data_IF_181394722105
#
_entry.id   IF_181394722105
#
_cell.length_a   1.000
_cell.length_b   1.000
_cell.length_c   1.000
_cell.angle_alpha   90.00
_cell.angle_beta   90.00
_cell.angle_gamma   90.00
#
_symmetry.space_group_name_H-M   'P 1'
#
loop_
_entity.id
_entity.type
_entity.pdbx_description
1 polymer ?
#
# COMPACT_ATOMS: atom_id res chain seq x y z
N UNK A 1 -5.82 -9.75 -8.02
CA UNK A 1 -5.49 -8.70 -7.90
C UNK A 1 -5.49 -7.96 -6.57
N UNK A 2 -4.29 -8.43 -6.16
CA UNK A 2 -4.05 -7.97 -4.51
C UNK A 2 -2.74 -6.50 -4.22
N UNK A 3 -2.43 -6.24 -5.49
CA UNK A 3 -1.49 -5.27 -5.67
C UNK A 3 -2.00 -3.92 -4.80
N UNK A 4 -2.83 -3.06 -4.84
CA UNK A 4 -3.88 -1.87 -4.90
C UNK A 4 -4.40 -1.62 -3.47
N UNK A 5 -3.84 -2.20 -2.58
CA UNK A 5 -4.29 -2.05 -1.21
C UNK A 5 -3.28 -1.03 -0.42
N UNK A 6 -1.78 -1.23 -0.43
CA UNK A 6 -1.09 -0.97 0.20
C UNK A 6 -0.37 0.32 -0.07
N UNK A 7 0.03 1.56 0.90
CA UNK A 7 0.70 2.68 0.07
C UNK A 7 2.25 2.67 1.07
N UNK A 8 3.22 3.96 0.40
CA UNK A 8 4.65 3.80 0.84
C UNK A 8 4.04 4.73 2.06
N UNK A 9 4.45 4.03 3.81
CA UNK A 9 4.71 4.77 4.45
C UNK A 9 5.86 5.93 4.63
N UNK A 10 7.39 5.08 4.38
CA UNK A 10 8.66 5.32 5.06
C UNK A 10 9.21 4.77 3.76
N UNK A 11 10.29 5.85 3.71
CA UNK A 11 11.39 5.57 2.69
C UNK A 11 12.95 5.42 3.80
N UNK A 12 13.77 4.48 4.27
CA UNK A 12 14.93 4.49 4.82
C UNK A 12 16.23 4.02 4.19
N UNK A 13 16.92 4.62 4.28
CA UNK A 13 18.79 4.55 3.73
C UNK A 13 19.12 3.77 4.65
N UNK A 14 19.97 2.62 4.66
CA UNK A 14 20.66 1.77 5.75
C UNK A 14 21.48 1.82 5.04
N UNK A 15 23.36 0.98 5.78
CA UNK A 15 24.05 1.21 4.97
C UNK A 15 24.46 -0.24 3.78
N UNK A 16 23.70 -1.24 4.33
CA UNK A 16 23.32 -2.10 3.41
C UNK A 16 22.08 -2.26 2.09
N UNK A 17 21.67 -0.97 2.28
CA UNK A 17 20.61 -1.35 0.86
C UNK A 17 19.44 0.38 1.16
N UNK A 18 18.49 -0.28 0.83
CA UNK A 18 17.36 0.87 1.09
C UNK A 18 16.15 -0.26 1.76
N UNK A 19 15.42 0.34 2.53
CA UNK A 19 14.43 -0.14 3.07
C UNK A 19 13.17 0.78 2.71
N UNK A 20 11.82 -0.15 2.32
CA UNK A 20 10.73 0.20 2.23
C UNK A 20 9.17 0.15 2.82
N UNK A 21 8.63 0.41 3.68
CA UNK A 21 7.21 0.21 4.30
C UNK A 21 6.45 0.78 3.74
N UNK A 22 5.57 -0.44 3.40
CA UNK A 22 4.13 -0.07 2.73
C UNK A 22 3.14 -0.17 4.01
N UNK A 23 2.15 0.69 4.22
CA UNK A 23 0.83 0.40 5.11
C UNK A 23 -0.54 0.11 4.31
N UNK A 24 -1.53 -0.72 5.12
CA UNK A 24 -2.53 -0.46 4.38
C UNK A 24 -3.19 1.02 3.87
N UNK A 25 -4.00 0.86 2.73
CA UNK A 25 -4.58 2.20 2.04
C UNK A 25 -5.51 2.78 3.35
N UNK A 26 -6.10 1.91 4.13
CA UNK A 26 -7.25 2.08 5.24
C UNK A 26 -6.27 2.97 6.53
N UNK A 27 -5.19 2.71 6.71
CA UNK A 27 -4.18 2.70 8.16
C UNK A 27 -4.53 4.59 8.03
N UNK A 28 -4.54 4.94 9.55
CA UNK A 28 -4.67 6.73 9.57
C UNK A 28 -5.92 7.25 9.92
N UNK A 29 -5.75 8.37 10.35
CA UNK A 29 -6.67 9.00 10.89
C UNK A 29 -7.31 10.38 10.35
N UNK A 30 -8.72 10.54 9.70
CA UNK A 30 -8.95 11.48 9.13
C UNK A 30 -8.80 12.93 9.70
N UNK A 31 -7.69 13.50 9.07
CA UNK A 31 -7.71 14.94 9.42
C UNK A 31 -8.68 15.59 8.85
N UNK A 32 -9.85 16.05 9.47
CA UNK A 32 -11.02 16.88 9.36
C UNK A 32 -10.77 18.45 9.44
N UNK A 33 -10.70 19.17 8.76
CA UNK A 33 -10.41 20.97 8.94
C UNK A 33 -11.12 21.18 9.35
N UNK A 34 -10.59 22.00 10.06
CA UNK A 34 -11.75 22.92 11.12
C UNK A 34 -12.56 23.52 10.62
N UNK A 35 -12.48 24.03 9.08
CA UNK A 35 -13.80 24.80 8.58
C UNK A 35 -14.78 23.97 7.49
N UNK A 36 -14.22 22.63 8.14
CA UNK A 36 -15.31 21.83 6.71
C UNK A 36 -16.57 21.70 7.61
N UNK A 37 -17.54 22.67 6.66
CA UNK A 37 -18.90 22.23 6.81
C UNK A 37 -19.71 20.71 6.70
N UNK A 38 -19.46 19.91 5.98
CA UNK A 38 -19.58 18.76 5.62
C UNK A 38 -19.58 17.94 6.73
N UNK A 39 -20.55 17.53 7.47
CA UNK A 39 -20.50 16.04 8.21
C UNK A 39 -19.57 14.96 7.61
N UNK A 40 -19.06 14.22 8.50
CA UNK A 40 -17.77 13.25 8.76
C UNK A 40 -18.26 11.88 7.70
N UNK A 41 -20.13 11.68 7.68
CA UNK A 41 -20.51 10.86 6.83
C UNK A 41 -20.72 10.92 5.42
N UNK A 42 -20.42 12.52 5.18
CA UNK A 42 -20.38 12.64 3.56
C UNK A 42 -18.88 12.78 2.98
N UNK A 43 -18.45 12.45 3.75
CA UNK A 43 -17.27 12.94 2.79
C UNK A 43 -16.77 11.33 2.61
N UNK A 44 -17.12 9.97 2.40
CA UNK A 44 -16.31 8.96 2.56
C UNK A 44 -14.64 8.56 2.19
N UNK A 45 -14.73 8.68 3.91
CA UNK A 45 -13.36 8.72 4.10
C UNK A 45 -13.10 7.48 3.94
N UNK A 46 -11.41 7.87 2.79
CA UNK A 46 -10.76 5.61 3.22
C UNK A 46 -10.26 5.56 4.06
N UNK A 47 -10.24 6.30 5.56
CA UNK A 47 -9.47 5.98 6.42
C UNK A 47 -10.91 5.29 7.93
N UNK A 48 -9.46 4.08 8.75
CA UNK A 48 -10.67 3.29 9.80
C UNK A 48 -10.05 4.51 10.85
N UNK A 49 -9.69 5.80 11.08
CA UNK A 49 -9.33 6.25 11.95
C UNK A 49 -8.71 5.36 13.41
N UNK A 50 -7.70 4.56 12.89
CA UNK A 50 -7.35 3.52 13.63
C UNK A 50 -5.78 3.26 12.56
N UNK A 51 -5.27 2.30 13.36
CA UNK A 51 -4.02 1.95 12.63
C UNK A 51 -3.99 0.19 12.55
N UNK A 52 -4.28 -0.10 11.14
CA UNK A 52 -3.87 -1.22 11.15
C UNK A 52 -3.03 -2.18 10.83
N UNK A 53 -2.56 -3.35 11.45
CA UNK A 53 -1.71 -4.20 11.58
C UNK A 53 -0.89 -4.55 10.19
N UNK A 54 -1.28 -4.90 9.29
CA UNK A 54 -1.05 -5.34 7.75
C UNK A 54 -0.19 -4.67 7.00
N UNK A 55 1.18 -5.03 6.72
CA UNK A 55 1.50 -4.34 6.19
C UNK A 55 2.91 -5.31 5.28
N UNK A 56 4.20 -4.48 4.43
CA UNK A 56 4.87 -4.67 3.70
C UNK A 56 6.15 -4.69 3.84
N UNK A 57 6.98 -4.77 4.68
CA UNK A 57 8.65 -4.02 4.84
C UNK A 57 9.30 -5.04 3.47
N UNK A 58 9.76 -4.18 2.05
CA UNK A 58 10.77 -4.20 1.42
C UNK A 58 12.33 -4.06 2.03
N UNK A 59 13.26 -4.71 2.01
CA UNK A 59 14.56 -4.29 1.86
C UNK A 59 15.17 -4.78 0.41
N UNK A 60 16.22 -3.70 -0.07
CA UNK A 60 16.71 -3.65 -1.26
C UNK A 60 17.88 -3.83 -0.98
N UNK A 61 19.05 -4.94 -1.02
CA UNK A 61 20.37 -4.65 -0.83
C UNK A 61 20.69 -3.79 -2.18
N UNK A 62 22.31 -3.39 -1.62
CA UNK A 62 22.75 -2.75 -3.14
C UNK A 62 23.70 -4.03 -3.38
N UNK A 63 23.35 -5.07 -3.37
CA UNK A 63 23.70 -5.95 -4.38
C UNK A 63 22.97 -6.78 -5.15
N UNK A 64 21.28 -6.05 -4.85
CA UNK A 64 20.22 -6.78 -6.53
C UNK A 64 19.45 -7.67 -5.05
N UNK A 65 19.86 -7.86 -4.43
CA UNK A 65 19.00 -8.78 -3.42
C UNK A 65 17.78 -8.36 -2.19
N UNK A 66 16.58 -8.67 -2.84
CA UNK A 66 15.44 -7.84 -2.97
C UNK A 66 14.71 -9.40 -1.63
N UNK A 67 14.43 -8.53 -0.13
CA UNK A 67 13.55 -8.94 0.54
C UNK A 67 12.32 -8.84 1.37
N UNK A 68 11.71 -9.19 1.06
CA UNK A 68 9.79 -8.98 1.45
C UNK A 68 9.65 -10.06 2.37
N UNK A 69 8.91 -9.22 3.62
CA UNK A 69 8.09 -9.57 5.03
C UNK A 69 6.84 -9.01 4.59
N UNK A 70 5.82 -10.06 4.16
CA UNK A 70 4.44 -9.74 4.37
C UNK A 70 3.86 -10.00 5.66
N UNK A 71 3.12 -8.93 6.01
CA UNK A 71 2.07 -8.89 7.26
C UNK A 71 0.68 -8.93 6.26
N UNK A 72 -0.10 -10.38 6.20
CA UNK A 72 -1.20 -10.25 5.56
C UNK A 72 -2.50 -9.93 6.39
N UNK A 73 -2.84 -10.22 7.77
CA UNK A 73 -3.52 -9.85 9.08
C UNK A 73 -4.18 -8.41 8.63
N UNK A 74 -5.16 -8.32 8.62
CA UNK A 74 -6.06 -6.66 8.56
C UNK A 74 -6.36 -6.82 10.29
N UNK A 75 -6.25 -6.46 10.93
CA UNK A 75 -6.88 -6.03 12.44
C UNK A 75 -7.44 -4.77 11.87
N UNK A 76 -9.13 -4.96 12.86
CA UNK A 76 -9.70 -3.78 13.12
C UNK A 76 -11.06 -3.36 11.57
N UNK A 77 -10.70 -4.00 10.26
CA UNK A 77 -11.18 -3.85 9.45
C UNK A 77 -11.35 -5.04 8.40
N UNK A 78 -12.39 -5.46 7.47
CA UNK A 78 -12.56 -6.86 6.52
C UNK A 78 -11.39 -6.74 5.49
N UNK A 79 -10.73 -7.50 4.39
CA UNK A 79 -10.73 -7.61 3.06
C UNK A 79 -11.62 -6.75 2.87
N UNK A 80 -13.05 -6.96 2.60
CA UNK A 80 -14.02 -6.23 1.88
C UNK A 80 -14.23 -4.84 2.02
N UNK A 81 -13.47 -4.34 3.22
CA UNK A 81 -13.59 -2.84 2.96
C UNK A 81 -12.32 -2.47 2.65
N UNK A 82 -10.79 -3.20 1.65
CA UNK A 82 -10.20 -2.72 0.83
C UNK A 82 -10.57 -1.70 0.11
N UNK A 83 -10.07 -0.52 -0.02
CA UNK A 83 -10.67 0.29 -1.05
C UNK A 83 -9.80 -0.22 -2.20
N UNK A 84 -9.96 0.10 -3.34
CA UNK A 84 -9.53 0.11 -4.64
C UNK A 84 -8.40 1.57 -4.59
N UNK A 85 -7.09 1.48 -4.25
CA UNK A 85 -6.46 2.87 -4.53
C UNK A 85 -6.63 3.06 -6.25
N UNK A 86 -6.91 4.80 -6.65
CA UNK A 86 -7.09 4.63 -7.90
C UNK A 86 -5.30 5.08 -8.59
N UNK A 87 -5.79 4.02 -9.01
CA UNK A 87 -4.33 3.86 -10.45
C UNK A 87 -4.39 5.18 -11.79
N UNK A 88 -4.25 5.84 -11.65
CA UNK A 88 -3.49 6.63 -12.98
C UNK A 88 -3.71 5.30 -14.10
N UNK A 89 -4.45 5.85 -15.54
CA UNK A 89 -4.84 4.55 -16.20
C UNK A 89 -3.40 4.53 -17.34
N UNK A 90 -2.21 5.85 -17.01
CA UNK A 90 -1.12 5.43 -17.30
C UNK A 90 -0.24 3.85 -16.82
N UNK A 91 -0.60 4.68 -15.63
CA UNK A 91 -0.01 2.75 -14.82
C UNK A 91 -0.36 2.14 -15.11
N UNK A 92 -2.20 1.81 -15.29
CA UNK A 92 -2.51 0.60 -15.22
C UNK A 92 -2.26 0.26 -16.52
N UNK A 93 -1.93 0.62 -17.41
CA UNK A 93 -1.41 0.37 -19.06
C UNK A 93 0.20 -0.29 -19.02
N UNK A 94 0.76 0.33 -18.06
CA UNK A 94 2.03 0.11 -17.92
C UNK A 94 1.82 -1.35 -17.45
N UNK A 95 1.31 -1.25 -16.49
CA UNK A 95 1.12 -2.80 -15.36
C UNK A 95 0.71 -3.62 -16.50
N UNK A 96 -0.15 -3.43 -17.25
CA UNK A 96 -1.41 -4.32 -18.18
C UNK A 96 0.22 -4.59 -19.20
N UNK A 97 0.43 -3.84 -19.78
CA UNK A 97 1.73 -3.91 -20.36
C UNK A 97 3.01 -5.23 -20.37
N UNK A 98 3.34 -4.53 -19.19
CA UNK A 98 4.15 -5.96 -18.26
C UNK A 98 4.10 -7.10 -17.61
N UNK A 99 2.73 -7.16 -17.54
CA UNK A 99 1.81 -8.52 -17.24
C UNK A 99 1.60 -9.75 -18.35
N UNK A 100 1.02 -8.44 -19.97
CA UNK A 100 1.18 -9.49 -21.48
C UNK A 100 2.72 -9.34 -21.60
N UNK A 101 3.85 -9.26 -21.40
CA UNK A 101 5.03 -9.83 -21.42
C UNK A 101 5.90 -10.69 -21.11
N UNK A 102 4.71 -11.34 -19.94
CA UNK A 102 5.16 -12.73 -18.90
C UNK A 102 6.16 -12.27 -18.18
N UNK A 103 5.57 -11.88 -16.79
CA UNK A 103 6.51 -11.91 -15.62
C UNK A 103 6.93 -13.47 -15.49
N UNK A 104 8.12 -14.06 -15.94
CA UNK A 104 8.94 -14.89 -14.99
C UNK A 104 8.65 -14.97 -13.78
N UNK A 105 7.94 -16.17 -12.78
CA UNK A 105 7.88 -16.02 -11.75
C UNK A 105 9.23 -17.39 -11.73
N UNK A 106 9.99 -16.88 -11.31
CA UNK A 106 10.88 -18.35 -10.72
C UNK A 106 10.39 -19.09 -9.51
N UNK A 107 9.92 -19.93 -9.77
CA UNK A 107 9.68 -21.06 -8.27
C UNK A 107 10.74 -21.25 -7.55
N UNK A 108 11.30 -21.26 -6.42
CA UNK A 108 11.90 -21.25 -5.63
C UNK A 108 11.59 -23.03 -4.68
#
# INVERSE_FOLDING_TARGET
MILNTFKIQTKQKCKDGRGYYYECCRTGFHKGGENSKRMIKTQNSKKINQNCTSHIILFESFEGKCVVTFYKEHYEHKEIELQHIKIPDIKKHEIAAKLSQGVKLKEY
#
